data_IF_080725640995
#
_entry.id   IF_080725640995
#
_cell.length_a   1.000
_cell.length_b   1.000
_cell.length_c   1.000
_cell.angle_alpha   90.00
_cell.angle_beta   90.00
_cell.angle_gamma   90.00
#
_symmetry.space_group_name_H-M   'P 1'
#
loop_
_entity.id
_entity.type
_entity.pdbx_description
1 polymer ?
#
# COMPACT_ATOMS: atom_id res chain seq x y z
N UNK A 1 2.03 20.73 -4.17
CA UNK A 1 0.97 19.29 -4.57
C UNK A 1 -0.53 20.36 -4.28
N UNK A 2 -0.28 21.42 -3.34
CA UNK A 2 -1.20 22.89 -3.30
C UNK A 2 -1.76 21.92 -1.60
N UNK A 3 -3.03 22.69 -1.44
CA UNK A 3 -3.27 22.27 0.25
C UNK A 3 -4.58 20.85 0.29
N UNK A 4 -4.08 20.11 1.32
CA UNK A 4 -4.89 18.72 1.47
C UNK A 4 -6.09 19.27 2.56
N UNK A 5 -7.08 19.01 1.69
CA UNK A 5 -8.29 18.73 2.72
C UNK A 5 -8.46 17.88 4.12
N UNK A 6 -8.70 17.05 3.00
CA UNK A 6 -8.82 15.47 4.28
C UNK A 6 -7.44 15.68 5.17
N UNK A 7 -8.28 14.71 6.45
CA UNK A 7 -7.22 14.49 7.27
C UNK A 7 -6.22 13.54 7.05
N UNK A 8 -6.22 12.36 6.49
CA UNK A 8 -5.14 11.43 5.91
C UNK A 8 -4.37 11.97 5.06
N UNK A 9 -3.05 11.91 5.22
CA UNK A 9 -2.06 12.59 4.24
C UNK A 9 -1.86 11.50 2.84
N UNK A 10 -2.46 12.10 1.58
CA UNK A 10 -2.28 11.02 0.61
C UNK A 10 -1.11 11.65 -0.71
N UNK A 11 -1.67 12.95 -1.21
CA UNK A 11 -1.15 13.62 -2.52
C UNK A 11 0.34 14.45 -1.58
N UNK A 12 0.06 14.25 -0.23
CA UNK A 12 0.87 15.41 0.27
C UNK A 12 2.10 14.49 1.20
N UNK A 13 1.76 13.08 1.12
CA UNK A 13 2.78 11.72 1.42
C UNK A 13 3.91 11.31 0.29
N UNK A 14 3.13 11.21 -1.02
CA UNK A 14 3.67 11.14 -1.92
C UNK A 14 4.58 12.50 -2.79
N UNK A 15 4.31 13.73 -2.14
CA UNK A 15 5.04 15.08 -2.86
C UNK A 15 6.10 15.02 -1.73
N UNK A 16 5.76 14.41 -0.54
CA UNK A 16 7.04 14.34 0.46
C UNK A 16 7.84 13.87 -0.02
N UNK A 17 7.57 12.17 -0.38
CA UNK A 17 8.73 11.48 -0.68
C UNK A 17 9.35 11.45 -2.09
N UNK A 18 8.37 12.10 -2.88
CA UNK A 18 9.15 12.82 -4.42
C UNK A 18 10.44 13.87 -3.75
N UNK A 19 10.09 14.63 -2.86
CA UNK A 19 11.08 15.80 -2.79
C UNK A 19 12.36 14.72 -1.79
N UNK A 20 11.86 14.41 -1.32
CA UNK A 20 13.65 13.19 -0.58
C UNK A 20 13.88 12.57 -1.68
N UNK A 21 13.28 11.66 -2.28
CA UNK A 21 13.82 11.18 -3.21
C UNK A 21 14.49 12.28 -4.43
N UNK A 22 14.30 13.52 -4.77
CA UNK A 22 15.06 14.61 -5.06
C UNK A 22 16.51 14.88 -4.55
N UNK A 23 16.48 15.03 -2.85
CA UNK A 23 17.23 15.33 -2.04
C UNK A 23 18.12 14.22 -2.31
N UNK A 24 18.21 13.01 -1.96
CA UNK A 24 18.90 12.00 -1.73
C UNK A 24 19.82 12.05 -2.88
N UNK A 25 18.94 11.70 -4.19
CA UNK A 25 19.93 11.78 -5.32
C UNK A 25 20.91 12.96 -5.68
N UNK A 26 20.47 13.98 -5.21
CA UNK A 26 21.12 15.47 -5.53
C UNK A 26 22.55 14.86 -4.23
N UNK A 27 22.34 14.59 -3.02
CA UNK A 27 23.38 14.21 -2.50
C UNK A 27 24.11 12.64 -2.58
N UNK A 28 23.83 11.93 -3.31
CA UNK A 28 24.39 10.91 -3.53
C UNK A 28 25.09 11.03 -5.16
N UNK A 29 25.04 12.26 -5.74
CA UNK A 29 25.66 12.83 -6.91
C UNK A 29 24.89 12.17 -8.19
N UNK A 30 23.39 12.08 -8.18
CA UNK A 30 22.83 10.80 -8.89
C UNK A 30 22.45 9.56 -9.38
N UNK A 31 22.83 9.18 -7.99
CA UNK A 31 23.70 7.88 -7.93
C UNK A 31 22.23 7.08 -8.38
N UNK A 32 20.58 7.73 -8.32
CA UNK A 32 19.82 6.82 -8.76
C UNK A 32 19.09 7.20 -10.14
N UNK A 33 18.68 6.85 -10.88
CA UNK A 33 17.77 7.38 -12.16
C UNK A 33 16.28 7.61 -12.27
N UNK A 34 16.13 8.72 -11.85
CA UNK A 34 14.74 9.23 -11.46
C UNK A 34 14.17 10.05 -12.20
N UNK A 35 13.08 9.01 -13.52
CA UNK A 35 12.46 9.18 -14.76
C UNK A 35 11.17 9.78 -13.81
N UNK A 36 11.05 11.48 -13.73
CA UNK A 36 9.53 11.43 -13.09
C UNK A 36 8.80 11.83 -13.84
N UNK A 37 8.86 11.69 -15.52
CA UNK A 37 7.84 11.56 -16.39
C UNK A 37 7.27 10.02 -16.89
N UNK A 38 8.04 9.11 -16.43
CA UNK A 38 8.18 7.23 -15.93
C UNK A 38 6.89 7.28 -14.85
N UNK A 39 7.38 8.37 -13.98
CA UNK A 39 6.46 7.88 -12.42
C UNK A 39 5.18 8.95 -12.47
N UNK A 40 5.24 9.82 -13.24
CA UNK A 40 3.85 10.30 -13.28
C UNK A 40 2.84 9.82 -13.96
N UNK A 41 3.80 9.19 -15.14
CA UNK A 41 2.74 8.00 -16.03
C UNK A 41 2.37 6.92 -15.45
N UNK A 42 3.07 6.65 -14.59
CA UNK A 42 3.03 5.18 -13.45
C UNK A 42 1.32 5.70 -12.50
N UNK A 43 1.87 6.39 -12.14
CA UNK A 43 0.51 6.72 -10.96
C UNK A 43 -0.68 7.32 -11.89
N UNK A 44 -0.63 7.89 -13.13
CA UNK A 44 -1.43 8.59 -13.87
C UNK A 44 -2.78 6.52 -14.22
N UNK A 45 -1.57 5.97 -14.68
CA UNK A 45 -2.32 4.52 -15.15
C UNK A 45 -2.97 3.96 -13.73
N UNK A 46 -2.68 3.81 -12.57
CA UNK A 46 -2.97 3.18 -11.58
C UNK A 46 -4.42 4.13 -11.50
N UNK A 47 -4.46 5.87 -11.83
CA UNK A 47 -5.29 6.41 -11.56
C UNK A 47 -6.85 6.08 -12.07
N UNK A 48 -6.24 6.55 -13.96
CA UNK A 48 -7.45 5.57 -14.70
C UNK A 48 -7.99 4.57 -14.37
N UNK A 49 -7.32 3.44 -14.21
CA UNK A 49 -7.98 2.00 -14.22
C UNK A 49 -7.81 1.56 -12.58
N UNK A 50 -9.16 1.84 -11.85
CA UNK A 50 -9.16 1.56 -10.60
C UNK A 50 -10.41 0.69 -10.46
N UNK A 51 -11.17 0.37 -11.70
CA UNK A 51 -12.38 -0.73 -11.62
C UNK A 51 -12.02 -2.00 -10.38
N UNK A 52 -10.86 -2.53 -10.47
CA UNK A 52 -10.40 -3.94 -9.97
C UNK A 52 -10.26 -3.94 -8.13
N UNK A 53 -9.91 -1.94 -7.66
CA UNK A 53 -9.57 -1.83 -6.25
C UNK A 53 -11.12 -1.50 -5.74
N UNK A 54 -11.80 -1.02 -6.32
CA UNK A 54 -13.41 -0.14 -6.02
C UNK A 54 -13.91 -1.99 -5.67
N UNK A 55 -14.26 -2.87 -6.91
CA UNK A 55 -14.47 -4.05 -6.24
C UNK A 55 -14.20 -4.96 -5.29
N UNK A 56 -12.64 -4.71 -4.73
CA UNK A 56 -12.33 -5.59 -3.93
C UNK A 56 -12.47 -4.53 -2.45
N UNK A 57 -12.96 -3.02 -2.77
CA UNK A 57 -13.40 -2.23 -1.52
C UNK A 57 -14.46 -3.12 -1.32
N UNK A 58 -15.41 -3.92 -1.52
CA UNK A 58 -16.78 -4.12 -0.93
C UNK A 58 -16.30 -5.27 -0.24
N UNK A 59 -15.36 -6.05 -0.69
CA UNK A 59 -15.06 -7.78 -0.02
C UNK A 59 -14.58 -6.91 1.02
N UNK A 60 -13.74 -6.07 1.53
CA UNK A 60 -13.44 -5.45 2.55
C UNK A 60 -14.08 -4.75 4.05
N UNK A 61 -16.15 -5.12 3.18
CA UNK A 61 -16.72 -4.27 3.92
C UNK A 61 -16.91 -4.60 5.68
N UNK A 62 -17.13 -6.06 5.56
CA UNK A 62 -17.10 -6.69 6.89
C UNK A 62 -15.74 -7.45 7.53
N UNK A 63 -14.44 -7.05 6.99
CA UNK A 63 -13.66 -6.95 6.94
C UNK A 63 -13.18 -6.32 8.58
N UNK A 64 -12.63 -6.74 9.70
CA UNK A 64 -11.68 -6.09 10.78
C UNK A 64 -10.24 -6.42 10.45
N UNK A 65 -9.91 -7.19 9.97
CA UNK A 65 -8.08 -6.59 10.09
C UNK A 65 -7.60 -7.34 8.72
N UNK A 66 -6.71 -6.63 8.58
CA UNK A 66 -5.71 -6.97 7.56
C UNK A 66 -4.57 -6.32 7.52
N UNK A 67 -3.66 -7.21 7.19
CA UNK A 67 -2.07 -7.07 7.22
C UNK A 67 -1.63 -7.21 5.88
N UNK A 68 -0.17 -5.68 6.04
CA UNK A 68 0.08 -5.55 4.96
C UNK A 68 1.82 -6.37 4.62
N UNK A 69 2.23 -6.76 4.02
CA UNK A 69 3.42 -6.78 3.66
C UNK A 69 4.58 -6.46 3.16
N UNK A 70 5.94 -6.20 3.22
CA UNK A 70 6.43 -5.45 2.61
C UNK A 70 7.98 -5.55 2.90
N UNK A 71 8.84 -5.90 1.53
CA UNK A 71 10.08 -6.42 2.23
C UNK A 71 11.29 -5.27 1.73
N UNK A 72 12.11 -4.91 2.14
CA UNK A 72 13.03 -3.64 1.86
C UNK A 72 12.34 -2.76 2.15
N UNK A 73 12.95 -1.80 0.88
CA UNK A 73 11.99 -0.58 0.40
C UNK A 73 10.57 -0.37 0.51
N UNK A 74 10.01 -1.26 0.69
CA UNK A 74 8.51 -1.74 0.24
C UNK A 74 8.05 -1.78 1.53
N UNK A 75 8.55 -1.97 2.57
CA UNK A 75 8.16 -1.88 4.06
C UNK A 75 7.74 -0.75 4.84
N UNK A 76 8.03 0.39 4.27
CA UNK A 76 7.85 1.72 4.94
C UNK A 76 6.11 2.03 4.45
N UNK A 77 6.43 1.46 3.05
CA UNK A 77 4.86 1.81 2.31
C UNK A 77 3.85 0.80 3.09
N UNK A 78 4.64 -0.29 3.64
CA UNK A 78 3.19 -1.38 3.69
C UNK A 78 2.96 -0.80 5.57
N UNK A 79 3.72 0.16 6.12
CA UNK A 79 3.41 0.85 7.19
C UNK A 79 2.74 1.77 7.25
N UNK A 80 2.80 2.68 5.99
CA UNK A 80 1.68 3.54 5.61
C UNK A 80 0.89 3.15 5.02
N UNK A 81 0.45 1.71 4.09
CA UNK A 81 -1.13 1.32 3.68
C UNK A 81 -1.67 0.98 4.64
N UNK A 82 -0.89 0.51 6.06
CA UNK A 82 -1.73 -0.04 7.09
C UNK A 82 -2.25 1.49 8.26
N UNK A 83 -1.06 2.25 8.04
CA UNK A 83 -2.39 3.66 8.43
C UNK A 83 -3.09 4.52 7.40
N UNK A 84 -3.42 4.32 6.31
CA UNK A 84 -4.76 4.73 5.51
C UNK A 84 -5.49 3.67 5.69
N UNK A 85 -5.42 2.58 5.63
CA UNK A 85 -6.61 1.56 6.14
C UNK A 85 -7.49 1.92 7.91
N UNK A 86 -6.24 1.82 8.81
CA UNK A 86 -6.70 2.59 9.78
C UNK A 86 -7.44 3.70 9.86
N UNK A 87 -7.00 4.84 9.46
CA UNK A 87 -7.44 6.21 9.81
C UNK A 87 -8.70 6.40 8.56
N UNK A 88 -8.85 5.45 7.84
CA UNK A 88 -10.24 5.85 7.06
C UNK A 88 -11.34 4.86 6.86
N UNK A 89 -10.75 3.60 7.49
CA UNK A 89 -11.93 3.03 7.77
C UNK A 89 -12.43 2.16 8.61
N UNK A 90 -11.28 2.49 9.79
CA UNK A 90 -11.14 1.88 11.15
C UNK A 90 -11.21 0.81 11.33
N UNK A 91 -10.43 -0.02 9.90
CA UNK A 91 -10.32 -1.15 9.89
C UNK A 91 -9.09 -1.65 10.81
N UNK A 92 -8.48 -2.75 12.06
CA UNK A 92 -7.42 -2.89 12.28
C UNK A 92 -6.47 -3.14 11.22
N UNK A 93 -5.48 -2.37 10.89
CA UNK A 93 -4.20 -2.56 9.93
C UNK A 93 -3.00 -2.56 10.52
N UNK A 94 -1.98 -3.66 10.03
CA UNK A 94 -0.62 -3.72 10.31
C UNK A 94 0.29 -4.26 8.94
N UNK A 95 1.83 -3.05 9.12
CA UNK A 95 2.70 -3.58 8.29
C UNK A 95 3.40 -4.48 9.00
N UNK A 96 4.03 -5.30 8.40
CA UNK A 96 4.53 -6.51 8.67
C UNK A 96 5.92 -6.65 7.84
N UNK A 97 7.56 -6.29 7.99
CA UNK A 97 8.65 -6.71 7.33
C UNK A 97 8.56 -8.16 7.09
N UNK A 98 8.45 -8.80 5.71
CA UNK A 98 7.86 -9.81 5.49
C UNK A 98 9.40 -10.65 5.49
N UNK A 99 10.57 -10.58 6.30
CA UNK A 99 10.99 -11.29 7.15
C UNK A 99 11.18 -11.56 8.33
N UNK A 100 9.88 -10.79 8.86
CA UNK A 100 9.28 -10.96 10.16
C UNK A 100 8.16 -12.14 10.42
N UNK A 101 7.43 -12.56 9.02
CA UNK A 101 6.39 -13.16 8.65
C UNK A 101 5.82 -14.35 10.06
N UNK A 102 7.73 -15.34 9.77
CA UNK A 102 7.86 -16.34 10.88
C UNK A 102 7.56 -16.29 12.78
N UNK A 103 8.13 -15.18 12.97
CA UNK A 103 8.32 -14.98 14.23
C UNK A 103 7.42 -14.42 15.15
N UNK A 104 5.83 -14.56 14.83
CA UNK A 104 4.89 -14.41 15.17
C UNK A 104 3.52 -14.37 14.19
N UNK A 105 3.53 -13.09 13.57
CA UNK A 105 2.12 -12.93 12.94
C UNK A 105 1.41 -14.10 11.37
N UNK A 106 2.60 -15.10 11.04
CA UNK A 106 2.01 -16.61 10.52
C UNK A 106 0.55 -16.81 11.71
N UNK A 107 0.96 -17.07 12.78
CA UNK A 107 -0.08 -17.45 13.47
C UNK A 107 -1.30 -16.68 13.47
N UNK A 108 -1.81 -15.81 13.38
CA UNK A 108 -3.00 -14.89 12.81
C UNK A 108 -3.47 -15.45 11.55
N UNK A 109 -2.66 -16.07 10.78
CA UNK A 109 -3.61 -16.38 9.29
C UNK A 109 -4.20 -17.50 9.02
N UNK A 110 -5.66 -17.37 8.78
CA UNK A 110 -7.03 -17.90 8.71
C UNK A 110 -8.06 -17.45 7.59
N UNK A 111 -8.56 -18.58 7.15
CA UNK A 111 -9.83 -18.10 5.56
C UNK A 111 -10.12 -16.72 5.78
N UNK A 112 -10.07 -15.66 6.81
CA UNK A 112 -11.25 -14.83 7.06
C UNK A 112 -10.07 -13.67 7.07
N UNK A 113 -8.88 -13.71 6.85
CA UNK A 113 -7.62 -12.84 6.74
C UNK A 113 -7.41 -12.30 5.51
N UNK A 114 -7.45 -11.27 5.52
CA UNK A 114 -6.97 -10.36 4.19
C UNK A 114 -5.08 -9.72 4.44
N UNK A 115 -4.43 -10.40 3.68
CA UNK A 115 -3.45 -9.86 3.19
C UNK A 115 -2.71 -8.97 2.03
N UNK A 116 -2.67 -7.96 2.11
CA UNK A 116 -1.89 -6.68 1.06
C UNK A 116 -0.36 -7.45 0.78
N UNK A 117 0.24 -7.49 -0.22
CA UNK A 117 1.80 -7.88 -0.44
C UNK A 117 2.06 -7.01 -1.22
N UNK A 118 2.92 -6.41 -1.08
CA UNK A 118 3.67 -5.10 -1.95
C UNK A 118 4.78 -5.91 -2.54
N UNK A 119 4.76 -6.55 -3.55
CA UNK A 119 5.59 -7.63 -4.70
C UNK A 119 5.82 -7.05 -6.14
N UNK A 120 6.33 -6.23 -6.19
CA UNK A 120 6.91 -6.46 -7.90
C UNK A 120 8.38 -6.66 -8.42
N UNK A 121 8.35 -6.71 -9.33
CA UNK A 121 9.21 -7.70 -10.00
C UNK A 121 10.53 -6.90 -9.87
N UNK A 122 11.54 -7.01 -8.45
CA UNK A 122 12.30 -6.59 -8.04
C UNK A 122 13.43 -7.62 -7.15
N UNK A 123 14.28 -7.13 -6.80
CA UNK A 123 15.47 -7.98 -5.67
C UNK A 123 14.54 -8.74 -5.03
N UNK A 124 13.48 -8.41 -4.11
CA UNK A 124 12.92 -9.33 -3.18
C UNK A 124 11.80 -9.96 -3.24
N UNK A 125 11.11 -10.12 -4.85
CA UNK A 125 10.06 -10.64 -5.43
C UNK A 125 9.93 -11.57 -5.08
N UNK A 126 10.96 -12.61 -5.15
CA UNK A 126 11.04 -14.40 -4.66
C UNK A 126 10.43 -14.69 -2.68
N UNK A 127 11.43 -13.69 -2.64
CA UNK A 127 11.29 -13.77 -1.12
C UNK A 127 10.09 -13.59 -0.78
N UNK A 128 9.29 -12.70 -1.01
CA UNK A 128 7.99 -12.07 -0.86
C UNK A 128 7.23 -13.06 -1.43
N UNK A 129 7.52 -13.92 -2.89
CA UNK A 129 7.00 -14.67 -3.20
C UNK A 129 6.67 -16.15 -2.21
N UNK A 130 7.36 -16.70 -1.50
CA UNK A 130 8.02 -17.41 -0.20
C UNK A 130 6.69 -17.39 0.33
N UNK A 131 6.84 -15.72 1.21
CA UNK A 131 6.08 -15.48 2.16
C UNK A 131 4.27 -15.58 1.56
N UNK A 132 4.23 -15.22 0.82
CA UNK A 132 2.63 -15.52 0.02
C UNK A 132 2.36 -16.72 0.01
N UNK A 133 3.23 -17.70 0.07
CA UNK A 133 2.68 -19.02 -0.02
C UNK A 133 2.48 -19.90 0.98
N UNK A 134 3.13 -19.45 2.08
CA UNK A 134 2.90 -19.44 3.06
C UNK A 134 1.86 -19.04 3.90
N UNK A 135 1.55 -17.83 3.71
CA UNK A 135 0.13 -17.37 3.80
C UNK A 135 -1.01 -17.84 3.22
N UNK A 136 -0.92 -18.21 2.24
CA UNK A 136 -2.02 -19.16 1.00
C UNK A 136 -1.77 -20.36 1.80
N UNK A 137 -1.11 -21.19 2.72
CA UNK A 137 -0.97 -22.51 2.87
C UNK A 137 -1.94 -22.85 3.87
N UNK A 138 -2.53 -21.13 4.57
CA UNK A 138 -3.32 -21.57 6.12
C UNK A 138 -4.77 -20.63 5.65
N UNK A 139 -5.13 -20.54 4.46
CA UNK A 139 -5.70 -20.06 4.16
C UNK A 139 -6.42 -18.64 3.47
N UNK A 140 -5.49 -17.96 4.26
CA UNK A 140 -5.78 -16.23 4.21
C UNK A 140 -5.85 -16.02 2.94
N UNK A 141 -6.82 -14.96 1.82
CA UNK A 141 -6.72 -14.43 1.02
C UNK A 141 -5.67 -13.16 0.80
N UNK A 142 -4.82 -13.30 -0.63
CA UNK A 142 -4.18 -12.65 -0.56
C UNK A 142 -4.50 -11.42 -2.33
N UNK A 143 -4.30 -10.16 -1.18
CA UNK A 143 -3.79 -9.18 -2.66
C UNK A 143 -2.36 -8.70 -2.84
N UNK A 144 -2.21 -8.76 -4.05
CA UNK A 144 -0.82 -8.62 -4.93
C UNK A 144 -1.23 -7.90 -5.43
N UNK A 145 0.18 -6.35 -5.00
CA UNK A 145 0.10 -5.21 -5.56
C UNK A 145 1.62 -5.24 -6.49
N UNK A 146 1.68 -5.60 -7.53
CA UNK A 146 2.67 -5.88 -8.48
C UNK A 146 2.59 -5.48 -10.33
N UNK A 147 3.44 -5.43 -10.74
CA UNK A 147 3.57 -5.35 -11.86
C UNK A 147 3.80 -6.84 -12.65
N UNK A 148 3.41 -7.73 -11.92
CA UNK A 148 3.93 -8.85 -12.20
C UNK A 148 2.36 -9.99 -11.87
N UNK A 149 1.53 -10.38 -12.61
CA UNK A 149 0.49 -11.38 -12.08
C UNK A 149 0.90 -12.96 -11.32
N UNK A 150 0.48 -13.67 -10.58
CA UNK A 150 1.19 -14.72 -9.67
C UNK A 150 -0.27 -15.13 -9.24
N UNK A 151 -0.46 -16.62 -9.39
CA UNK A 151 -1.29 -17.40 -9.20
C UNK A 151 -1.69 -17.80 -7.51
N UNK A 152 -0.82 -17.31 -6.99
CA UNK A 152 -0.71 -17.51 -5.22
C UNK A 152 -1.82 -16.21 -4.71
N UNK A 153 -1.82 -15.05 -5.88
CA UNK A 153 -2.89 -14.03 -5.48
C UNK A 153 -4.67 -14.37 -5.67
N UNK A 154 -5.38 -13.88 -4.69
CA UNK A 154 -6.44 -13.70 -4.99
C UNK A 154 -6.87 -13.07 -5.80
N UNK A 155 -6.30 -11.70 -5.71
CA UNK A 155 -7.00 -10.44 -6.34
C UNK A 155 -5.49 -9.97 -6.34
N UNK A 156 -5.24 -9.44 -7.84
CA UNK A 156 -4.03 -8.93 -8.35
C UNK A 156 -4.12 -7.29 -8.77
N UNK A 157 -4.08 -6.52 -7.85
CA UNK A 157 -3.92 -4.83 -8.87
C UNK A 157 -2.66 -4.97 -9.11
N UNK A 158 -2.59 -4.69 -10.73
CA UNK A 158 -1.50 -4.33 -11.37
C UNK A 158 -0.90 -2.78 -11.07
N UNK A 159 0.31 -2.75 -11.10
CA UNK A 159 1.26 -1.39 -10.88
C UNK A 159 2.28 -1.41 -12.14
N UNK A 160 2.67 -0.59 -12.66
CA UNK A 160 3.54 -0.15 -14.00
C UNK A 160 5.00 -0.52 -13.22
N UNK A 161 5.37 -0.93 -14.52
CA UNK A 161 6.73 -1.29 -14.34
C UNK A 161 7.59 -0.22 -13.92
N UNK A 162 8.72 0.04 -12.71
CA UNK A 162 9.31 0.81 -12.14
C UNK A 162 10.99 0.65 -12.08
N UNK A 163 11.80 1.76 -12.01
CA UNK A 163 13.33 1.20 -11.69
C UNK A 163 13.09 0.99 -9.96
N UNK A 164 13.40 -0.24 -9.93
CA UNK A 164 13.63 -0.48 -8.01
C UNK A 164 13.11 0.17 -7.20
N UNK A 165 14.07 1.30 -7.44
CA UNK A 165 14.14 2.75 -5.60
C UNK A 165 13.18 3.62 -6.14
N UNK A 166 12.12 3.22 -7.50
CA UNK A 166 11.15 4.61 -7.46
C UNK A 166 9.83 3.52 -7.21
N UNK A 167 9.90 2.06 -7.18
CA UNK A 167 8.48 2.12 -6.90
C UNK A 167 7.80 2.29 -5.75
N UNK A 168 8.45 2.74 -4.38
CA UNK A 168 7.34 3.16 -3.90
C UNK A 168 6.46 4.45 -3.78
N UNK A 169 6.84 5.47 -4.80
CA UNK A 169 6.40 6.48 -5.34
C UNK A 169 5.08 6.37 -6.11
N UNK A 170 4.82 4.72 -6.52
CA UNK A 170 3.66 4.18 -7.28
C UNK A 170 2.75 2.72 -6.64
N UNK A 171 3.42 2.14 -5.80
CA UNK A 171 2.61 0.92 -5.24
C UNK A 171 1.88 1.87 -4.01
N UNK A 172 2.03 2.88 -3.48
CA UNK A 172 0.96 3.42 -2.39
C UNK A 172 -0.26 3.64 -3.33
N UNK A 173 -0.08 4.17 -4.16
CA UNK A 173 -1.36 5.17 -5.00
C UNK A 173 -2.84 3.91 -4.86
N UNK A 174 -2.50 2.78 -5.31
CA UNK A 174 -3.30 1.54 -5.54
C UNK A 174 -4.23 1.68 -3.59
N UNK A 175 -3.27 1.35 -2.69
CA UNK A 175 -3.85 1.24 -1.42
C UNK A 175 -4.42 2.48 -0.81
N UNK A 176 -3.82 3.86 -1.21
CA UNK A 176 -4.72 4.99 -1.25
C UNK A 176 -5.92 4.61 -1.67
N UNK A 177 -5.88 4.65 -2.93
CA UNK A 177 -7.63 4.46 -3.55
C UNK A 177 -8.59 3.26 -2.50
N UNK A 178 -7.64 2.13 -2.46
CA UNK A 178 -8.64 0.76 -1.69
C UNK A 178 -8.94 1.62 -0.15
N UNK A 179 -8.32 2.54 0.44
CA UNK A 179 -8.79 2.52 1.57
C UNK A 179 -10.22 4.10 1.41
N UNK A 180 -9.85 4.66 0.60
CA UNK A 180 -10.46 5.42 -0.18
C UNK A 180 -11.81 4.84 -0.46
N UNK A 181 -11.92 3.86 -1.28
CA UNK A 181 -13.14 3.05 -1.56
C UNK A 181 -13.83 2.46 -0.26
N UNK A 182 -13.47 1.57 0.12
CA UNK A 182 -13.38 0.74 1.37
C UNK A 182 -14.07 1.60 2.91
N UNK A 183 -13.61 2.53 2.64
CA UNK A 183 -14.10 3.99 3.41
C UNK A 183 -15.37 4.34 3.18
N UNK A 184 -15.97 4.43 1.73
CA UNK A 184 -17.52 4.77 1.50
C UNK A 184 -18.03 3.43 0.96
N UNK A 185 -17.61 1.82 1.06
CA UNK A 185 -18.00 0.76 1.18
C UNK A 185 -18.74 0.64 3.15
N UNK A 186 -17.87 1.22 3.21
CA UNK A 186 -18.06 1.30 5.18
C UNK A 186 -19.08 2.62 6.03
N UNK A 187 -19.14 3.46 5.01
CA UNK A 187 -20.29 4.55 5.48
C UNK A 187 -19.21 5.69 6.33
N UNK A 188 -17.63 5.48 6.04
CA UNK A 188 -17.00 6.26 7.01
C UNK A 188 -16.52 7.69 5.82
N UNK A 189 -16.86 9.08 6.69
CA UNK A 189 -16.22 9.97 5.59
C UNK A 189 -14.38 10.23 5.85
N UNK A 190 -14.04 9.67 4.36
CA UNK A 190 -12.77 9.78 3.94
C UNK A 190 -11.99 11.04 4.60
N UNK A 191 -12.38 12.12 4.36
CA UNK A 191 -12.37 13.46 4.60
C UNK A 191 -12.23 13.50 6.01
N UNK A 192 -13.05 13.62 6.98
CA UNK A 192 -13.08 13.54 8.24
C UNK A 192 -13.58 12.84 8.87
N UNK A 193 -12.09 11.57 9.27
CA UNK A 193 -12.40 10.37 9.95
C UNK A 193 -12.62 10.71 11.36
N UNK A 194 -13.54 9.70 12.23
CA UNK A 194 -13.38 9.99 13.44
C UNK A 194 -12.47 10.00 14.19
N UNK A 195 -12.52 10.70 15.80
CA UNK A 195 -10.88 10.78 16.43
C UNK A 195 -9.55 11.76 15.49
N UNK A 196 -9.83 12.32 14.73
CA UNK A 196 -8.48 12.54 14.22
C UNK A 196 -8.75 14.04 13.77
N UNK A 197 -7.99 14.81 13.95
CA UNK A 197 -7.97 16.63 13.21
C UNK A 197 -6.60 16.47 12.05
N UNK A 198 -6.88 17.16 11.17
CA UNK A 198 -5.99 17.51 10.87
C UNK A 198 -4.25 18.60 11.05
N UNK A 199 -4.74 18.63 12.41
CA UNK A 199 -4.33 19.71 13.43
C UNK A 199 -4.38 19.58 14.56
N UNK A 200 -3.70 18.86 15.62
CA UNK A 200 -3.87 19.10 17.08
C UNK A 200 -4.18 20.33 18.19
N UNK A 201 -5.36 20.69 18.05
CA UNK A 201 -5.45 22.12 18.71
C UNK A 201 -6.09 22.12 20.05
N UNK A 202 -5.88 20.65 20.81
CA UNK A 202 -6.43 20.73 22.07
C UNK A 202 -4.93 20.08 23.21
N UNK A 203 -4.63 20.09 23.87
CA UNK A 203 -3.80 20.14 25.38
C UNK A 203 -4.04 18.92 26.11
#
# INVERSE_FOLDING_TARGET
CGPEIGVAATKSFTSQLAILYKITNLICNQCMNLDWKKISNGISKVLEDNSKIKELAKDLKEVSDIYILGRGIHFPIAKEAALKLKELTYIHAEGIPGGELKHGPLALMDTNVYVIIINPDDSTYQDTLNSANEIKARGAKIIGISNKSNSVYDYWIEIPEMDEATYPLVEIIPIQLLAYYAALEKDTDPDYPRNLAKSVTVK
#
